data_IF_448767091774
#
_entry.id   IF_448767091774
#
_cell.length_a   1.000
_cell.length_b   1.000
_cell.length_c   1.000
_cell.angle_alpha   90.00
_cell.angle_beta   90.00
_cell.angle_gamma   90.00
#
_symmetry.space_group_name_H-M   'P 1'
#
loop_
_entity.id
_entity.type
_entity.pdbx_description
1 polymer ?
#
# COMPACT_ATOMS: atom_id res chain seq x y z
N UNK A 1 -25.79 -16.38 -4.47
CA UNK A 1 -26.10 -15.99 -3.10
C UNK A 1 -25.15 -14.41 -3.03
N UNK A 2 -25.32 -13.35 -3.76
CA UNK A 2 -24.01 -12.27 -3.67
C UNK A 2 -23.21 -12.22 -2.58
N UNK A 3 -22.05 -12.12 -2.38
CA UNK A 3 -20.64 -11.94 -1.60
C UNK A 3 -20.86 -10.49 -1.75
N UNK A 4 -21.62 -9.31 -0.89
CA UNK A 4 -21.27 -8.17 -0.80
C UNK A 4 -19.97 -7.83 -0.32
N UNK A 5 -19.11 -8.17 -0.84
CA UNK A 5 -17.59 -7.79 -1.02
C UNK A 5 -17.41 -5.88 -0.96
N UNK A 6 -17.65 -5.49 0.59
CA UNK A 6 -17.22 -4.06 0.76
C UNK A 6 -16.10 -3.74 0.30
N UNK A 7 -15.34 -3.74 -0.87
CA UNK A 7 -14.69 -3.17 -1.59
C UNK A 7 -14.19 -2.05 -0.42
N UNK A 8 -12.73 -2.22 -0.15
CA UNK A 8 -11.90 -1.02 0.32
C UNK A 8 -12.56 0.06 -0.40
N UNK A 9 -12.03 1.12 0.13
CA UNK A 9 -12.38 2.64 -0.76
C UNK A 9 -11.67 2.34 -1.95
N UNK A 10 -11.92 2.13 -3.18
CA UNK A 10 -11.01 2.12 -4.12
C UNK A 10 -11.45 3.58 -4.83
N UNK A 11 -10.17 4.60 -4.61
CA UNK A 11 -10.55 5.94 -4.83
C UNK A 11 -9.79 6.05 -6.33
N UNK A 12 -10.35 7.31 -7.00
CA UNK A 12 -9.96 7.68 -8.22
C UNK A 12 -9.60 9.26 -7.76
N UNK A 13 -8.23 9.65 -8.17
CA UNK A 13 -7.76 11.00 -7.66
C UNK A 13 -7.23 11.93 -8.90
N UNK A 14 -8.09 13.25 -8.77
CA UNK A 14 -7.94 13.73 -10.06
C UNK A 14 -7.24 14.95 -9.92
N UNK A 15 -6.24 15.26 -10.50
CA UNK A 15 -5.78 16.71 -10.67
C UNK A 15 -5.70 17.19 -11.59
N UNK A 16 -5.87 18.92 -11.17
CA UNK A 16 -5.69 19.82 -12.17
C UNK A 16 -4.82 20.60 -13.11
N UNK A 17 -4.22 20.53 -13.72
CA UNK A 17 -2.62 20.83 -14.43
C UNK A 17 -2.43 22.38 -14.53
N UNK A 18 -3.75 23.16 -14.20
CA UNK A 18 -3.95 24.52 -14.94
C UNK A 18 -2.93 25.26 -14.74
N UNK A 19 -1.72 26.13 -15.43
CA UNK A 19 -1.03 26.87 -15.40
C UNK A 19 -1.37 28.24 -16.05
N UNK A 20 -1.06 29.73 -15.95
CA UNK A 20 -1.59 30.82 -15.66
C UNK A 20 -1.39 31.08 -17.98
N UNK A 21 -2.23 30.75 -18.50
CA UNK A 21 -2.21 31.41 -19.83
C UNK A 21 -2.34 32.57 -19.34
N UNK A 22 -1.78 33.57 -19.49
CA UNK A 22 -2.02 35.04 -20.14
C UNK A 22 -2.63 34.98 -21.57
N UNK A 23 -3.52 36.05 -21.59
CA UNK A 23 -3.79 36.05 -23.07
C UNK A 23 -5.31 36.94 -22.77
N UNK A 24 -5.26 38.52 -22.76
CA UNK A 24 -6.30 39.20 -22.80
C UNK A 24 -7.04 39.20 -23.70
N UNK A 25 -8.57 39.69 -23.47
CA UNK A 25 -9.36 40.14 -24.39
C UNK A 25 -10.19 38.73 -24.53
N UNK A 26 -12.19 38.52 -23.88
CA UNK A 26 -13.08 38.92 -24.15
C UNK A 26 -14.01 39.68 -23.64
N UNK A 27 -14.13 40.89 -22.59
CA UNK A 27 -15.34 41.25 -22.17
C UNK A 27 -16.33 41.20 -23.57
N UNK A 28 -17.43 41.15 -22.85
CA UNK A 28 -18.76 41.61 -23.89
C UNK A 28 -20.04 40.87 -24.79
N UNK A 29 -19.90 39.29 -24.06
CA UNK A 29 -20.72 38.33 -24.70
C UNK A 29 -21.55 37.25 -23.24
N UNK A 30 -21.20 37.73 -22.06
CA UNK A 30 -21.60 36.67 -21.24
C UNK A 30 -23.27 37.05 -20.23
N UNK A 31 -23.36 38.73 -20.77
CA UNK A 31 -24.66 39.38 -20.09
C UNK A 31 -25.50 38.23 -20.97
N UNK A 32 -25.76 38.12 -21.90
CA UNK A 32 -27.51 37.50 -22.64
C UNK A 32 -27.81 36.34 -22.22
N UNK A 33 -26.39 35.90 -22.42
CA UNK A 33 -27.18 33.79 -21.87
C UNK A 33 -26.95 33.18 -20.62
N UNK A 34 -26.45 34.57 -19.61
CA UNK A 34 -26.73 33.93 -18.49
C UNK A 34 -28.21 34.01 -18.01
N UNK A 35 -28.82 35.54 -18.74
CA UNK A 35 -30.23 35.65 -18.12
C UNK A 35 -31.02 34.77 -18.44
N UNK A 36 -30.91 34.27 -19.89
CA UNK A 36 -31.45 33.00 -20.93
C UNK A 36 -32.05 31.68 -19.62
N UNK A 37 -30.86 31.15 -19.51
CA UNK A 37 -30.50 29.85 -18.45
C UNK A 37 -31.25 29.90 -17.22
N UNK A 38 -31.04 31.35 -16.87
CA UNK A 38 -32.13 31.89 -15.12
C UNK A 38 -33.42 32.06 -15.47
N UNK A 39 -34.05 32.06 -16.88
CA UNK A 39 -35.10 32.67 -16.73
C UNK A 39 -36.06 31.16 -17.50
N UNK A 40 -35.15 30.26 -18.08
CA UNK A 40 -36.25 29.04 -18.84
C UNK A 40 -35.44 27.85 -18.69
N UNK A 41 -34.33 27.72 -18.14
CA UNK A 41 -33.62 26.39 -17.61
C UNK A 41 -34.43 25.65 -16.21
N UNK A 42 -35.09 24.33 -16.55
CA UNK A 42 -34.98 23.34 -15.41
C UNK A 42 -33.51 22.83 -15.31
N UNK A 43 -32.44 23.34 -14.80
CA UNK A 43 -31.45 22.71 -14.44
C UNK A 43 -31.21 22.61 -12.95
N UNK A 44 -30.99 21.24 -12.20
CA UNK A 44 -30.62 21.19 -11.16
C UNK A 44 -29.91 21.93 -10.33
N UNK A 45 -30.49 22.54 -8.84
CA UNK A 45 -29.25 23.38 -8.18
C UNK A 45 -27.89 23.29 -8.11
N UNK A 46 -27.75 21.55 -7.80
CA UNK A 46 -26.38 21.00 -7.68
C UNK A 46 -25.23 20.80 -8.91
N UNK A 47 -25.94 21.11 -10.19
CA UNK A 47 -25.35 21.02 -11.04
C UNK A 47 -24.72 22.55 -11.24
N UNK A 48 -25.38 23.33 -11.25
CA UNK A 48 -24.96 24.71 -10.91
C UNK A 48 -23.94 25.22 -10.18
N UNK A 49 -24.36 24.56 -9.00
CA UNK A 49 -23.37 24.42 -7.60
C UNK A 49 -21.86 23.96 -8.22
N UNK A 50 -21.72 22.54 -8.73
CA UNK A 50 -20.73 21.84 -9.32
C UNK A 50 -19.87 22.71 -10.40
N UNK A 51 -20.64 22.88 -11.48
CA UNK A 51 -20.16 23.78 -12.30
C UNK A 51 -19.53 25.22 -11.86
N UNK A 52 -20.28 25.75 -10.53
CA UNK A 52 -19.71 27.45 -10.24
C UNK A 52 -18.59 26.48 -9.72
N UNK A 53 -18.62 25.77 -8.60
CA UNK A 53 -17.25 25.53 -7.98
C UNK A 53 -16.38 24.90 -8.70
N UNK A 54 -16.66 24.55 -10.23
CA UNK A 54 -15.30 24.24 -11.25
C UNK A 54 -15.01 25.39 -11.97
N UNK A 55 -16.00 26.63 -12.09
CA UNK A 55 -15.41 27.82 -12.97
C UNK A 55 -14.77 28.63 -12.31
N UNK A 56 -15.13 28.83 -10.71
CA UNK A 56 -14.06 29.33 -9.77
C UNK A 56 -12.90 29.28 -9.17
N UNK A 57 -12.58 28.39 -9.88
CA UNK A 57 -10.99 27.60 -9.33
C UNK A 57 -10.21 28.73 -10.14
N UNK A 58 -9.20 28.90 -9.66
CA UNK A 58 -7.93 30.26 -9.88
C UNK A 58 -7.31 28.75 -10.43
N UNK A 59 -6.23 29.54 -11.54
CA UNK A 59 -4.88 28.49 -11.55
C UNK A 59 -4.12 28.91 -10.33
N UNK A 60 -3.31 27.82 -9.76
CA UNK A 60 -3.17 27.78 -8.55
C UNK A 60 -1.04 27.45 -9.08
N UNK A 61 -1.13 27.42 -10.23
CA UNK A 61 0.33 27.92 -10.62
C UNK A 61 1.31 26.30 -10.51
N UNK A 62 0.53 25.25 -9.75
CA UNK A 62 1.10 24.02 -9.27
C UNK A 62 -0.61 22.54 -9.07
N UNK A 63 0.20 21.21 -9.82
CA UNK A 63 -0.82 20.10 -9.49
C UNK A 63 -1.36 20.42 -8.31
N UNK A 64 -3.09 20.31 -8.50
CA UNK A 64 -3.92 20.32 -7.26
C UNK A 64 -5.08 19.09 -7.43
N UNK A 65 -4.74 18.22 -6.26
CA UNK A 65 -6.11 17.50 -6.07
C UNK A 65 -7.12 18.18 -6.37
N UNK A 66 -7.91 17.72 -7.21
CA UNK A 66 -9.19 18.53 -7.08
C UNK A 66 -10.40 17.68 -6.86
N UNK A 67 -10.85 16.32 -6.83
CA UNK A 67 -11.65 15.68 -6.01
C UNK A 67 -10.34 14.13 -5.45
N UNK A 68 -11.59 13.78 -4.57
CA UNK A 68 -10.95 12.20 -4.54
C UNK A 68 -12.43 11.57 -4.47
N UNK A 69 -12.52 10.60 -5.33
CA UNK A 69 -14.17 10.26 -5.82
C UNK A 69 -14.25 8.49 -5.70
N UNK A 70 -14.73 7.77 -4.66
CA UNK A 70 -15.35 6.66 -4.76
C UNK A 70 -15.14 6.15 -5.60
N UNK A 71 -14.97 5.18 -6.54
CA UNK A 71 -15.48 4.57 -7.35
C UNK A 71 -16.77 3.67 -7.15
N UNK A 72 -17.74 3.67 -8.25
CA UNK A 72 -19.18 3.11 -6.96
C UNK A 72 -19.04 2.37 -6.85
N UNK A 73 -19.48 1.76 -6.74
CA UNK A 73 -20.00 0.21 -6.13
C UNK A 73 -20.53 -0.91 -7.44
N UNK A 74 -19.97 -0.86 -8.40
CA UNK A 74 -19.85 -2.19 -9.58
C UNK A 74 -20.93 -3.28 -8.78
N UNK A 75 -21.96 -2.94 -8.67
CA UNK A 75 -23.49 -3.75 -8.35
C UNK A 75 -23.76 -4.61 -9.92
N UNK A 76 -22.62 -4.45 -10.70
CA UNK A 76 -23.25 -5.05 -11.84
C UNK A 76 -22.13 -6.68 -12.13
N UNK A 77 -22.64 -7.57 -12.91
CA UNK A 77 -21.69 -8.45 -13.29
C UNK A 77 -20.45 -7.71 -14.10
N UNK A 78 -19.29 -7.77 -13.54
CA UNK A 78 -17.80 -7.28 -14.29
C UNK A 78 -18.65 -7.56 -16.11
N UNK A 79 -18.28 -6.76 -16.65
CA UNK A 79 -18.48 -6.54 -18.20
C UNK A 79 -18.56 -8.16 -18.81
N UNK A 80 -19.65 -8.95 -19.05
CA UNK A 80 -19.05 -9.94 -19.45
C UNK A 80 -18.03 -9.83 -20.52
N UNK A 81 -16.98 -10.81 -20.86
CA UNK A 81 -15.86 -10.42 -21.48
C UNK A 81 -16.12 -10.56 -22.81
N UNK A 82 -16.65 -10.23 -23.54
CA UNK A 82 -17.39 -10.70 -25.26
C UNK A 82 -15.92 -10.86 -26.11
N UNK A 83 -15.75 -11.99 -26.19
CA UNK A 83 -15.03 -12.22 -27.17
C UNK A 83 -15.18 -11.49 -28.07
N UNK A 84 -13.86 -10.84 -28.81
CA UNK A 84 -14.25 -9.78 -30.48
C UNK A 84 -14.87 -10.83 -31.07
N UNK A 85 -15.92 -10.69 -30.92
CA UNK A 85 -16.92 -11.83 -31.46
C UNK A 85 -16.45 -11.66 -32.99
N UNK A 86 -16.24 -12.88 -33.61
CA UNK A 86 -15.86 -13.28 -34.78
C UNK A 86 -17.06 -13.14 -36.10
N UNK A 87 -17.09 -11.55 -36.60
CA UNK A 87 -17.84 -11.55 -37.51
C UNK A 87 -17.37 -10.34 -38.53
N UNK A 88 -16.11 -9.76 -38.06
CA UNK A 88 -15.44 -9.32 -39.42
C UNK A 88 -13.94 -10.37 -39.31
N UNK A 89 -13.95 -11.31 -40.33
CA UNK A 89 -12.65 -12.04 -40.94
C UNK A 89 -11.51 -10.81 -41.03
N UNK A 90 -10.36 -11.31 -40.06
CA UNK A 90 -9.22 -10.26 -40.19
C UNK A 90 -8.89 -9.68 -41.92
N UNK A 91 -9.27 -10.27 -42.84
CA UNK A 91 -9.43 -9.94 -43.93
C UNK A 91 -10.28 -8.67 -44.46
N UNK A 92 -11.81 -9.10 -43.80
CA UNK A 92 -12.65 -8.03 -44.13
C UNK A 92 -12.13 -6.56 -43.35
N UNK A 93 -11.25 -6.61 -42.11
CA UNK A 93 -11.18 -5.33 -41.32
C UNK A 93 -9.99 -5.11 -42.12
N UNK A 94 -8.69 -5.38 -42.93
CA UNK A 94 -7.49 -5.19 -43.52
C UNK A 94 -8.29 -4.31 -45.28
N UNK A 95 -9.36 -5.04 -45.70
CA UNK A 95 -10.05 -4.06 -46.65
C UNK A 95 -10.25 -2.83 -46.85
N UNK A 96 -11.16 -3.09 -44.88
CA UNK A 96 -11.90 -1.69 -45.02
C UNK A 96 -10.61 -0.64 -44.55
N UNK A 97 -9.31 -1.00 -43.61
CA UNK A 97 -7.98 0.01 -44.21
C UNK A 97 -7.24 0.47 -45.37
N UNK A 98 -7.75 -0.21 -46.38
CA UNK A 98 -6.91 -0.14 -47.33
C UNK A 98 -7.95 0.56 -48.31
N UNK A 99 -9.25 1.23 -47.95
CA UNK A 99 -10.16 2.54 -48.35
C UNK A 99 -10.23 2.93 -48.18
N UNK A 100 -9.48 3.08 -46.69
CA UNK A 100 -9.55 4.81 -46.49
C UNK A 100 -8.24 5.44 -46.04
N UNK A 101 -7.02 4.83 -46.14
CA UNK A 101 -5.50 5.04 -46.69
C UNK A 101 -5.68 6.46 -47.46
N UNK A 102 -6.31 7.20 -47.01
CA UNK A 102 -5.43 8.62 -47.10
C UNK A 102 -4.29 8.56 -46.46
N UNK A 103 -3.17 8.69 -47.15
CA UNK A 103 -1.53 8.55 -46.12
C UNK A 103 -1.24 9.42 -45.46
N UNK A 104 -1.55 8.02 -44.07
CA UNK A 104 -1.11 8.38 -42.81
C UNK A 104 -0.07 8.58 -42.90
N UNK A 105 1.09 9.55 -42.80
CA UNK A 105 2.76 9.87 -42.86
C UNK A 105 2.94 9.14 -41.98
N UNK A 106 3.78 7.97 -42.37
CA UNK A 106 4.47 6.23 -41.83
C UNK A 106 4.88 7.26 -40.18
N UNK A 107 4.50 7.10 -39.08
CA UNK A 107 4.34 7.34 -37.77
C UNK A 107 5.93 6.65 -37.66
N UNK A 108 6.97 7.37 -38.02
CA UNK A 108 8.77 6.71 -37.19
C UNK A 108 8.30 6.05 -36.47
N UNK A 109 8.74 4.46 -36.24
CA UNK A 109 8.50 3.75 -35.27
C UNK A 109 9.94 4.14 -34.66
N UNK A 110 10.92 5.11 -34.80
CA UNK A 110 11.72 5.02 -33.99
C UNK A 110 11.43 5.83 -32.46
N UNK A 111 11.19 4.65 -31.50
CA UNK A 111 10.85 5.29 -30.49
C UNK A 111 12.00 6.43 -29.94
N UNK A 112 11.59 7.70 -29.75
CA UNK A 112 12.34 9.13 -29.39
C UNK A 112 12.65 8.68 -27.90
N UNK A 113 14.17 8.65 -27.43
CA UNK A 113 14.45 8.71 -26.40
C UNK A 113 13.80 10.24 -25.91
N UNK A 114 12.99 10.14 -25.08
CA UNK A 114 12.64 11.73 -24.56
C UNK A 114 13.68 11.71 -23.33
N UNK A 115 14.69 12.47 -23.76
CA UNK A 115 15.27 12.77 -22.38
C UNK A 115 14.98 14.29 -22.41
N UNK A 116 13.49 14.49 -20.96
CA UNK A 116 13.40 15.76 -20.98
C UNK A 116 12.66 15.27 -19.68
N UNK A 117 13.20 16.70 -18.95
CA UNK A 117 12.82 16.85 -17.38
C UNK A 117 10.91 16.73 -17.27
N UNK A 118 10.70 15.92 -16.42
CA UNK A 118 8.99 16.50 -16.26
C UNK A 118 8.99 17.87 -16.26
N UNK A 119 7.88 18.64 -16.80
CA UNK A 119 7.52 19.68 -16.42
C UNK A 119 6.43 19.79 -15.02
N UNK A 120 6.17 18.86 -14.81
CA UNK A 120 5.46 18.77 -13.28
C UNK A 120 5.63 17.33 -12.87
N UNK A 121 5.50 17.19 -11.43
CA UNK A 121 5.65 16.20 -10.58
C UNK A 121 4.31 16.15 -9.56
N UNK A 122 3.28 15.31 -9.56
CA UNK A 122 2.38 15.18 -8.92
C UNK A 122 3.08 14.20 -7.82
N UNK A 123 3.07 14.04 -5.76
CA UNK A 123 3.12 13.21 -5.26
C UNK A 123 2.78 13.95 -4.17
N UNK A 124 2.25 12.70 -3.48
CA UNK A 124 2.37 13.55 -1.97
C UNK A 124 3.48 13.98 -1.32
N UNK A 125 3.23 14.94 -0.64
CA UNK A 125 4.35 15.72 0.02
C UNK A 125 4.78 15.57 1.41
N UNK A 126 3.77 14.31 2.11
CA UNK A 126 3.91 14.10 3.69
C UNK A 126 4.20 13.07 3.06
N UNK A 127 4.71 12.05 4.49
CA UNK A 127 5.13 10.33 5.04
C UNK A 127 3.96 10.02 5.04
N UNK A 128 3.87 8.68 4.77
CA UNK A 128 2.94 7.48 4.73
C UNK A 128 3.26 6.54 5.27
N UNK A 129 3.33 5.61 6.37
CA UNK A 129 3.94 4.82 7.10
C UNK A 129 3.11 3.58 6.65
N UNK A 130 4.13 2.49 5.88
CA UNK A 130 3.67 1.43 5.33
C UNK A 130 4.78 0.35 6.86
N UNK A 131 5.33 0.28 7.48
CA UNK A 131 5.93 -0.20 8.59
C UNK A 131 6.58 0.51 9.68
N UNK A 132 6.35 -0.42 10.94
CA UNK A 132 6.33 -0.03 12.04
C UNK A 132 7.23 -1.01 12.61
N UNK A 133 8.85 -0.56 13.60
CA UNK A 133 9.52 -1.28 14.45
C UNK A 133 10.07 -0.33 15.36
N UNK A 134 10.05 -1.48 16.87
CA UNK A 134 10.88 -0.50 18.21
C UNK A 134 12.61 -1.27 18.00
N UNK A 135 13.16 -0.40 18.40
CA UNK A 135 14.59 -0.31 18.69
C UNK A 135 14.35 -1.71 20.46
N UNK A 136 14.06 -2.22 20.93
CA UNK A 136 14.34 -2.99 22.13
C UNK A 136 15.19 -2.17 23.24
N UNK A 137 16.38 -1.85 22.27
CA UNK A 137 17.50 -0.89 23.35
C UNK A 137 17.58 0.26 23.92
N UNK A 138 17.07 1.34 22.62
CA UNK A 138 16.36 2.71 23.27
C UNK A 138 14.70 3.04 23.43
N UNK A 139 14.07 2.09 22.77
CA UNK A 139 12.72 2.13 22.85
C UNK A 139 12.26 3.27 21.56
N UNK A 140 13.45 3.32 20.68
CA UNK A 140 12.91 4.11 19.74
C UNK A 140 11.88 3.83 18.52
N UNK A 141 11.21 4.38 18.15
CA UNK A 141 9.93 3.98 17.04
C UNK A 141 10.61 4.33 15.59
N UNK A 142 10.60 3.22 14.60
CA UNK A 142 11.22 3.78 13.32
C UNK A 142 10.12 3.41 12.95
N UNK A 143 9.56 4.22 11.47
CA UNK A 143 8.18 4.02 10.86
C UNK A 143 8.95 4.42 9.30
N UNK A 144 8.63 3.48 8.56
CA UNK A 144 9.31 3.29 7.02
C UNK A 144 8.18 4.47 6.03
N UNK A 145 8.66 4.98 5.75
CA UNK A 145 7.79 6.22 4.94
C UNK A 145 8.30 5.51 3.37
N UNK A 146 7.25 5.06 2.63
CA UNK A 146 7.19 4.89 1.46
C UNK A 146 6.73 6.09 0.39
N UNK A 147 6.15 7.01 1.07
CA UNK A 147 5.95 8.01 0.01
C UNK A 147 6.62 8.89 -0.58
N UNK A 148 7.92 9.04 0.38
CA UNK A 148 8.83 9.81 0.41
C UNK A 148 10.25 9.08 0.53
N UNK A 149 10.47 7.57 0.54
CA UNK A 149 11.47 6.69 0.64
C UNK A 149 12.63 7.02 1.35
N UNK A 150 11.97 6.58 2.72
CA UNK A 150 12.97 6.74 3.93
C UNK A 150 12.25 5.98 5.50
N UNK A 151 13.42 6.27 6.18
CA UNK A 151 13.05 6.23 7.14
C UNK A 151 13.03 7.29 8.77
N UNK A 152 11.66 7.45 8.98
CA UNK A 152 11.81 8.28 10.52
C UNK A 152 11.92 7.49 12.06
N UNK A 153 12.42 8.27 12.30
CA UNK A 153 12.53 7.95 14.04
C UNK A 153 12.09 8.72 14.85
N UNK A 154 11.23 8.25 16.19
CA UNK A 154 10.30 8.93 17.18
C UNK A 154 11.21 8.54 18.44
N UNK A 155 10.84 9.37 19.60
CA UNK A 155 10.64 8.75 21.11
C UNK A 155 9.31 8.26 21.01
N UNK A 156 9.78 7.07 21.97
CA UNK A 156 8.26 6.02 22.14
C UNK A 156 7.06 6.88 22.61
N UNK A 157 7.11 8.17 23.48
CA UNK A 157 6.89 8.80 24.00
C UNK A 157 6.02 9.82 22.77
N UNK A 158 6.58 10.30 22.01
CA UNK A 158 5.52 11.00 21.00
C UNK A 158 4.30 11.22 20.92
N UNK A 159 3.62 12.00 21.51
CA UNK A 159 2.25 12.35 20.61
C UNK A 159 2.78 13.83 20.04
N UNK A 160 1.92 14.07 19.09
CA UNK A 160 1.30 15.61 18.10
C UNK A 160 1.09 16.14 18.69
N UNK A 161 1.10 17.80 19.46
CA UNK A 161 0.60 18.57 20.30
C UNK A 161 -1.07 18.79 19.74
N UNK A 162 -1.83 19.38 19.74
CA UNK A 162 -2.78 19.46 19.16
C UNK A 162 -2.57 21.12 18.37
N UNK A 163 -2.29 21.58 18.24
CA UNK A 163 -1.83 22.69 17.56
C UNK A 163 -0.69 22.66 16.47
N UNK A 164 0.31 21.29 17.02
CA UNK A 164 1.59 21.48 16.05
C UNK A 164 0.50 20.83 14.62
N UNK A 165 1.49 20.97 13.56
CA UNK A 165 1.31 20.16 11.85
C UNK A 165 1.29 19.04 12.19
N UNK A 166 2.65 18.53 12.56
CA UNK A 166 3.06 17.08 12.54
C UNK A 166 4.48 16.66 14.10
N UNK A 167 4.91 16.10 14.47
CA UNK A 167 5.71 15.67 15.02
C UNK A 167 7.29 15.78 14.11
N UNK A 168 7.69 16.34 14.78
CA UNK A 168 9.39 16.20 13.97
C UNK A 168 9.93 15.18 14.56
N UNK A 169 10.65 14.76 13.71
CA UNK A 169 11.38 12.70 13.61
C UNK A 169 12.34 13.62 14.26
N UNK A 170 12.83 12.72 15.62
CA UNK A 170 14.37 13.25 15.55
C UNK A 170 15.73 12.10 14.87
N UNK A 171 15.17 11.84 14.12
CA UNK A 171 16.24 11.32 13.07
C UNK A 171 15.83 10.76 12.01
N UNK A 172 15.90 11.18 10.50
CA UNK A 172 15.50 10.61 9.15
C UNK A 172 17.01 9.93 8.47
N UNK A 173 16.76 9.05 7.46
CA UNK A 173 17.67 7.81 6.84
C UNK A 173 16.74 8.29 5.47
N UNK A 174 17.35 8.77 4.80
CA UNK A 174 16.87 8.56 3.19
C UNK A 174 17.38 9.37 2.29
N UNK A 175 17.00 9.61 1.17
CA UNK A 175 17.96 9.71 0.20
C UNK A 175 18.59 9.06 -0.92
N UNK A 176 18.99 9.33 -2.49
CA UNK A 176 18.81 8.12 -3.16
C UNK A 176 19.83 6.88 -3.34
N UNK A 177 21.29 7.62 -2.41
CA UNK A 177 22.26 6.33 -1.59
C UNK A 177 21.90 5.63 -0.81
N UNK A 178 20.73 5.95 0.00
CA UNK A 178 20.23 5.49 1.06
C UNK A 178 19.54 3.60 0.45
N UNK A 179 19.05 4.19 -0.94
CA UNK A 179 17.92 2.74 -1.83
C UNK A 179 17.00 2.66 -1.19
N UNK A 180 16.24 3.26 -0.33
CA UNK A 180 14.86 2.87 0.42
C UNK A 180 14.07 3.54 -0.66
N UNK A 181 12.99 2.84 -1.20
CA UNK A 181 12.50 2.82 -2.12
C UNK A 181 10.95 1.73 -2.27
N UNK A 182 9.92 2.60 -2.29
CA UNK A 182 8.91 1.08 -2.02
C UNK A 182 9.02 0.15 -1.03
N UNK A 183 9.50 0.85 0.54
CA UNK A 183 9.54 -0.36 1.45
C UNK A 183 8.60 -0.73 2.14
N UNK A 184 8.32 -1.98 2.06
CA UNK A 184 7.31 -2.26 2.58
C UNK A 184 7.72 -3.44 4.34
N UNK A 185 8.99 -3.64 4.19
CA UNK A 185 9.22 -4.35 5.79
C UNK A 185 10.33 -4.22 6.27
N UNK A 186 10.25 -4.05 7.99
CA UNK A 186 11.17 -3.02 8.70
C UNK A 186 11.42 -4.22 9.95
N UNK A 187 12.50 -4.52 9.89
CA UNK A 187 13.48 -4.89 11.40
C UNK A 187 14.35 -4.38 11.69
N UNK A 188 13.80 -4.29 13.24
CA UNK A 188 15.38 -3.63 13.92
C UNK A 188 15.81 -4.74 14.58
N UNK A 189 17.14 -4.68 14.69
CA UNK A 189 18.17 -6.06 15.15
C UNK A 189 17.78 -5.79 16.61
N UNK A 190 17.58 -6.46 17.98
CA UNK A 190 17.57 -6.36 19.15
C UNK A 190 18.56 -6.52 19.76
N UNK A 191 19.75 -6.65 19.56
CA UNK A 191 21.30 -6.79 20.03
C UNK A 191 21.61 -5.44 19.41
N UNK A 192 21.62 -5.26 18.21
CA UNK A 192 22.42 -4.07 17.55
C UNK A 192 22.23 -2.91 17.02
N UNK A 193 20.41 -2.76 17.22
CA UNK A 193 19.89 -2.33 16.49
C UNK A 193 19.76 -1.56 14.87
N UNK A 194 20.54 -2.08 14.20
CA UNK A 194 20.92 -2.44 12.98
C UNK A 194 19.55 -2.84 12.45
N UNK A 195 19.22 -1.73 11.30
CA UNK A 195 17.97 -1.04 10.71
C UNK A 195 17.98 -2.76 8.98
N UNK A 196 17.57 -3.56 9.09
CA UNK A 196 17.01 -4.16 7.95
C UNK A 196 15.60 -3.64 7.54
N UNK A 197 15.71 -3.25 6.18
CA UNK A 197 14.44 -2.54 5.44
C UNK A 197 14.16 -3.20 3.83
N UNK A 198 13.66 -4.02 3.56
CA UNK A 198 12.83 -4.32 2.56
C UNK A 198 12.56 -3.56 1.34
N UNK A 199 12.85 -3.88 0.05
CA UNK A 199 12.46 -2.86 -1.35
C UNK A 199 11.49 -4.03 -1.93
N UNK A 200 10.42 -4.35 -1.70
CA UNK A 200 9.48 -4.33 -2.69
C UNK A 200 9.37 -4.34 -4.38
N UNK A 201 8.87 -3.70 -4.80
CA UNK A 201 8.51 -3.55 -6.24
C UNK A 201 10.05 -2.83 -7.25
N UNK A 202 11.02 -2.44 -6.57
CA UNK A 202 12.10 -1.36 -7.74
C UNK A 202 13.46 -2.14 -7.64
N UNK A 203 13.68 -2.28 -6.72
CA UNK A 203 15.11 -2.13 -6.40
C UNK A 203 15.55 -3.64 -6.47
N UNK A 204 14.85 -4.90 -6.23
CA UNK A 204 15.22 -6.13 -5.96
C UNK A 204 16.34 -6.42 -4.05
N UNK A 205 16.28 -5.67 -3.55
CA UNK A 205 17.46 -5.62 -2.51
C UNK A 205 16.72 -5.20 -1.25
N UNK A 206 17.25 -5.89 0.06
CA UNK A 206 17.00 -5.92 1.10
C UNK A 206 18.34 -4.72 1.75
N UNK A 207 18.09 -3.83 2.53
CA UNK A 207 19.32 -3.19 3.15
C UNK A 207 19.61 -3.33 4.30
N UNK A 208 20.40 -3.12 4.88
CA UNK A 208 20.76 -3.05 5.88
C UNK A 208 22.08 -1.46 6.40
N UNK A 209 21.40 -1.14 7.39
CA UNK A 209 22.25 0.33 8.40
C UNK A 209 22.58 -0.23 9.80
N UNK A 210 23.93 0.52 9.62
CA UNK A 210 23.85 0.26 11.36
C UNK A 210 23.38 1.52 11.55
N UNK A 211 22.86 1.24 13.60
CA UNK A 211 21.93 1.64 14.53
C UNK A 211 21.98 2.86 14.55
N UNK A 212 22.70 3.85 14.03
CA UNK A 212 23.05 5.01 14.01
C UNK A 212 22.73 5.84 12.37
N UNK A 213 22.59 5.07 11.30
CA UNK A 213 22.54 5.67 10.43
C UNK A 213 21.53 6.57 10.30
N UNK A 214 22.00 8.07 9.47
CA UNK A 214 21.27 9.17 9.13
C UNK A 214 21.61 9.71 8.29
N UNK A 215 20.73 10.69 7.07
CA UNK A 215 20.44 11.56 5.96
C UNK A 215 20.76 10.61 4.75
N UNK A 216 21.67 10.86 3.68
CA UNK A 216 21.67 9.74 2.72
C UNK A 216 23.28 9.40 2.67
N UNK A 217 23.11 8.14 2.89
CA UNK A 217 24.11 7.64 3.30
C UNK A 217 24.28 6.26 2.38
N UNK A 218 24.89 5.24 1.82
CA UNK A 218 25.24 3.75 1.48
C UNK A 218 24.34 3.35 2.19
N UNK A 219 23.98 2.16 1.79
CA UNK A 219 23.86 0.65 3.38
C UNK A 219 24.89 0.45 3.36
N UNK A 220 25.08 -0.29 4.72
CA UNK A 220 26.21 -0.87 5.27
C UNK A 220 26.50 -2.30 4.95
N UNK A 221 25.12 -2.78 4.51
CA UNK A 221 25.25 -3.97 3.83
C UNK A 221 23.92 -4.29 3.74
N UNK A 222 24.18 -5.21 1.70
CA UNK A 222 22.93 -5.18 0.55
C UNK A 222 22.90 -6.86 0.54
N UNK A 223 21.78 -6.75 0.04
CA UNK A 223 21.33 -8.90 -0.07
C UNK A 223 19.89 -8.52 -0.85
N UNK A 224 20.44 -9.15 -2.02
CA UNK A 224 19.62 -9.24 -3.22
C UNK A 224 18.68 -10.03 -3.28
N UNK A 225 17.04 -9.78 -3.08
CA UNK A 225 16.09 -10.74 -2.40
C UNK A 225 15.16 -11.31 -3.93
N UNK A 226 14.65 -11.78 -3.64
CA UNK A 226 13.12 -12.10 -4.72
C UNK A 226 12.64 -10.74 -5.57
N UNK A 227 12.39 -10.60 -6.59
CA UNK A 227 11.21 -9.63 -6.79
C UNK A 227 10.02 -9.57 -5.99
N UNK A 228 8.99 -8.52 -5.65
CA UNK A 228 8.12 -8.52 -4.78
C UNK A 228 8.30 -8.98 -3.40
N UNK A 229 9.51 -8.52 -2.88
CA UNK A 229 9.54 -9.27 -1.20
C UNK A 229 9.44 -8.13 0.18
N UNK A 230 8.39 -8.41 0.44
CA UNK A 230 7.15 -7.58 1.40
C UNK A 230 7.72 -8.01 3.09
N UNK A 231 7.52 -8.65 3.75
CA UNK A 231 7.31 -9.01 4.77
C UNK A 231 9.13 -9.62 5.62
N UNK A 232 9.44 -9.37 6.64
CA UNK A 232 10.25 -9.36 7.59
C UNK A 232 10.35 -10.47 8.88
N UNK A 233 10.65 -11.14 8.79
CA UNK A 233 11.00 -11.67 10.46
C UNK A 233 12.20 -12.74 10.77
N UNK A 234 12.49 -12.35 11.63
CA UNK A 234 14.03 -13.14 12.04
C UNK A 234 14.28 -14.12 13.87
N UNK A 235 14.10 -14.89 13.13
CA UNK A 235 14.83 -16.01 14.35
C UNK A 235 16.08 -15.79 14.60
N UNK A 236 16.32 -15.07 15.90
CA UNK A 236 17.65 -14.59 16.24
C UNK A 236 17.95 -15.54 16.98
N UNK A 237 17.67 -16.92 17.68
CA UNK A 237 18.35 -17.80 18.17
C UNK A 237 18.85 -18.73 16.93
N UNK A 238 18.47 -18.99 15.84
CA UNK A 238 19.24 -19.67 14.58
C UNK A 238 20.12 -18.68 13.70
N UNK A 239 20.09 -17.34 13.73
CA UNK A 239 19.80 -16.16 13.01
C UNK A 239 19.87 -16.81 11.27
N UNK A 240 18.48 -16.70 11.56
CA UNK A 240 17.61 -17.15 10.19
C UNK A 240 17.02 -16.37 9.79
N UNK A 241 16.23 -15.26 8.91
CA UNK A 241 15.74 -14.24 8.42
C UNK A 241 14.87 -14.65 7.22
N UNK A 242 13.54 -14.66 7.40
CA UNK A 242 12.25 -15.05 6.85
C UNK A 242 11.61 -14.26 6.42
N UNK A 243 11.48 -13.68 4.45
CA UNK A 243 10.92 -12.92 4.04
C UNK A 243 10.01 -13.47 3.02
N UNK A 244 8.70 -13.27 2.79
CA UNK A 244 7.91 -13.14 1.93
C UNK A 244 7.76 -12.79 0.56
N UNK A 245 7.33 -13.29 -0.25
CA UNK A 245 7.75 -12.66 -1.46
C UNK A 245 6.13 -13.19 -2.50
N UNK A 246 5.62 -11.84 -2.92
CA UNK A 246 4.27 -11.64 -3.26
C UNK A 246 4.26 -12.25 -4.56
N UNK A 247 4.92 -12.03 -5.80
CA UNK A 247 4.85 -12.22 -6.92
C UNK A 247 4.97 -13.86 -7.16
N UNK A 248 6.02 -14.65 -6.21
CA UNK A 248 5.71 -15.94 -6.70
C UNK A 248 5.53 -16.76 -6.35
N UNK A 249 4.82 -16.09 -5.03
CA UNK A 249 3.81 -16.78 -3.57
C UNK A 249 4.53 -17.93 -2.76
N UNK A 250 5.64 -17.22 -2.05
CA UNK A 250 6.97 -17.44 -1.56
C UNK A 250 7.84 -17.25 0.02
N UNK A 251 8.24 -18.09 0.90
CA UNK A 251 8.53 -17.58 2.22
C UNK A 251 9.84 -17.92 1.96
N UNK A 252 11.24 -16.93 1.25
CA UNK A 252 12.23 -17.31 1.28
C UNK A 252 13.41 -17.28 2.70
N UNK A 253 13.99 -18.00 3.07
CA UNK A 253 14.67 -18.17 4.18
C UNK A 253 15.92 -17.97 3.88
N UNK A 254 16.80 -16.61 4.51
CA UNK A 254 18.04 -16.74 4.58
C UNK A 254 18.72 -16.59 6.02
N UNK A 255 20.08 -16.57 5.67
CA UNK A 255 20.79 -16.38 6.72
C UNK A 255 20.41 -15.41 7.34
N UNK A 256 20.29 -15.16 8.19
CA UNK A 256 20.29 -13.36 8.66
C UNK A 256 21.94 -12.46 8.50
N UNK A 257 23.03 -12.60 8.39
CA UNK A 257 24.33 -12.57 7.59
C UNK A 257 24.01 -12.17 6.10
N UNK A 258 23.23 -12.84 5.52
CA UNK A 258 23.73 -12.74 4.24
C UNK A 258 24.09 -11.82 3.16
N UNK A 259 24.45 -11.51 2.53
CA UNK A 259 25.15 -10.49 1.81
C UNK A 259 25.40 -10.52 0.04
N UNK A 260 25.29 -9.67 -0.59
CA UNK A 260 25.64 -9.46 -2.10
C UNK A 260 24.35 -10.55 -2.94
N UNK A 261 24.80 -11.68 -3.31
CA UNK A 261 23.66 -12.68 -4.07
C UNK A 261 24.12 -14.02 -3.46
N UNK A 262 24.06 -14.43 -2.18
CA UNK A 262 23.90 -15.55 -0.96
C UNK A 262 22.71 -15.90 -1.52
N UNK A 263 22.11 -17.18 -1.11
CA UNK A 263 21.02 -18.06 -1.65
C UNK A 263 20.26 -18.23 -0.58
N UNK A 264 18.93 -18.23 -0.29
CA UNK A 264 18.24 -18.63 0.82
C UNK A 264 18.47 -20.10 0.97
N UNK A 265 18.43 -20.19 2.15
CA UNK A 265 19.15 -22.01 3.21
C UNK A 265 17.65 -22.67 2.25
N UNK A 266 16.69 -22.04 1.99
CA UNK A 266 15.27 -22.45 2.18
C UNK A 266 14.13 -21.75 1.60
N UNK A 267 13.38 -22.34 0.65
CA UNK A 267 11.81 -21.80 0.36
C UNK A 267 11.08 -22.53 0.29
N UNK A 268 9.87 -21.73 1.26
CA UNK A 268 8.61 -22.41 1.16
C UNK A 268 7.19 -22.14 -0.28
N UNK A 269 7.38 -22.87 -0.90
CA UNK A 269 6.44 -22.69 -2.49
C UNK A 269 6.47 -23.38 -3.05
N UNK A 270 5.13 -23.59 -3.94
CA UNK A 270 4.42 -24.35 -4.26
C UNK A 270 2.69 -24.14 -3.90
N UNK A 271 1.89 -24.90 -4.91
CA UNK A 271 0.57 -24.59 -4.74
C UNK A 271 0.06 -25.05 -3.69
N UNK A 272 0.77 -26.29 -3.29
CA UNK A 272 0.32 -26.93 -1.88
C UNK A 272 0.37 -25.85 -0.99
N UNK A 273 1.33 -25.10 -1.06
CA UNK A 273 1.51 -24.01 0.35
C UNK A 273 0.41 -23.19 0.33
N UNK A 274 -0.55 -23.14 -0.24
CA UNK A 274 -1.62 -22.27 -0.29
C UNK A 274 -1.34 -20.71 0.07
N UNK A 275 -0.17 -20.32 -0.25
CA UNK A 275 0.48 -18.81 -0.25
C UNK A 275 -0.44 -17.93 -1.49
N UNK A 276 -0.64 -16.72 -1.19
CA UNK A 276 -1.34 -16.12 -2.32
C UNK A 276 -1.21 -15.13 -2.30
N UNK A 277 -0.03 -14.68 -2.77
CA UNK A 277 0.39 -12.73 -2.70
C UNK A 277 0.80 -12.48 -0.92
N UNK A 278 1.45 -13.31 -0.39
CA UNK A 278 1.71 -13.27 1.08
C UNK A 278 2.49 -12.37 1.37
N UNK A 279 2.16 -11.45 2.06
CA UNK A 279 2.66 -10.10 2.76
C UNK A 279 3.32 -9.86 4.29
N UNK A 280 2.59 -9.91 5.16
CA UNK A 280 3.21 -9.96 6.38
C UNK A 280 3.81 -11.64 6.77
N UNK A 281 5.00 -11.74 7.72
CA UNK A 281 5.36 -12.34 8.03
C UNK A 281 5.54 -12.29 9.54
N UNK A 282 5.22 -13.18 10.71
CA UNK A 282 5.48 -13.19 12.21
C UNK A 282 5.95 -14.20 12.83
N UNK A 283 7.00 -14.96 13.33
CA UNK A 283 7.30 -16.15 14.16
C UNK A 283 6.68 -16.48 15.48
N UNK A 284 6.11 -17.30 15.84
CA UNK A 284 5.85 -17.99 17.42
C UNK A 284 6.87 -18.88 17.39
N UNK A 285 8.39 -18.23 18.10
CA UNK A 285 9.52 -19.17 18.73
C UNK A 285 9.23 -20.19 19.47
N UNK A 286 8.17 -19.62 20.47
CA UNK A 286 7.64 -20.72 21.58
C UNK A 286 6.98 -22.31 20.72
N UNK A 287 6.40 -21.65 19.76
CA UNK A 287 5.61 -23.18 19.06
C UNK A 287 6.61 -23.57 17.87
N UNK A 288 7.21 -22.64 17.32
CA UNK A 288 8.08 -23.15 16.23
C UNK A 288 7.37 -23.03 14.97
N UNK A 289 6.35 -21.85 14.95
CA UNK A 289 5.34 -21.03 13.60
C UNK A 289 6.24 -20.52 13.14
N UNK A 290 5.67 -20.26 11.81
CA UNK A 290 5.49 -19.36 10.93
C UNK A 290 3.79 -18.66 10.69
N UNK A 291 3.55 -17.57 10.65
CA UNK A 291 2.07 -17.03 9.82
C UNK A 291 2.49 -15.72 9.27
N UNK A 292 1.59 -15.93 8.43
CA UNK A 292 1.68 -15.34 7.07
C UNK A 292 0.25 -15.01 6.51
N UNK A 293 0.15 -13.74 6.68
CA UNK A 293 -1.18 -13.38 5.80
C UNK A 293 -1.13 -13.09 4.15
N UNK A 294 -1.85 -13.31 3.54
CA UNK A 294 -1.95 -13.81 2.51
C UNK A 294 -3.20 -12.73 1.64
N UNK A 295 -3.30 -12.08 0.73
CA UNK A 295 -3.99 -11.35 -0.20
C UNK A 295 -4.95 -11.67 -0.99
N UNK A 296 -4.14 -12.48 -1.55
CA UNK A 296 -4.97 -14.02 -2.36
C UNK A 296 -4.61 -14.09 -4.04
N UNK A 297 -3.80 -13.21 -4.63
CA UNK A 297 -3.55 -13.64 -5.90
C UNK A 297 -2.52 -14.49 -5.87
N UNK A 298 -2.87 -15.71 -6.73
CA UNK A 298 -2.01 -16.81 -7.09
C UNK A 298 -1.28 -17.05 -8.45
N UNK A 299 -0.64 -17.60 -9.04
CA UNK A 299 0.15 -18.20 -10.18
C UNK A 299 -0.55 -19.46 -9.92
N UNK A 300 -1.37 -20.40 -10.73
CA UNK A 300 -1.31 -21.33 -11.24
C UNK A 300 -0.95 -21.67 -12.35
N UNK A 301 -0.30 -22.96 -12.37
CA UNK A 301 0.40 -23.98 -13.70
C UNK A 301 2.03 -24.47 -13.20
N UNK A 302 2.65 -25.33 -14.00
CA UNK A 302 4.06 -25.44 -14.22
C UNK A 302 4.49 -24.47 -15.16
N UNK A 303 3.76 -23.72 -15.51
CA UNK A 303 3.62 -23.02 -16.89
C UNK A 303 2.93 -21.72 -16.91
N UNK A 304 3.09 -20.62 -15.85
CA UNK A 304 1.97 -19.91 -15.54
C UNK A 304 1.60 -18.69 -16.87
N UNK A 305 -0.08 -18.92 -17.06
CA UNK A 305 -1.08 -18.82 -17.98
C UNK A 305 -1.91 -17.82 -17.74
N UNK A 306 -2.41 -18.01 -15.87
CA UNK A 306 -3.28 -17.57 -15.60
C UNK A 306 -3.21 -17.21 -14.45
N UNK A 307 -3.76 -16.06 -13.75
CA UNK A 307 -3.63 -15.87 -12.51
C UNK A 307 -5.27 -16.31 -11.57
N UNK A 308 -5.09 -16.74 -10.45
CA UNK A 308 -6.18 -16.72 -9.71
C UNK A 308 -6.34 -16.12 -8.21
N UNK A 309 -7.54 -15.94 -8.14
CA UNK A 309 -7.82 -15.36 -6.89
C UNK A 309 -8.40 -16.39 -5.99
N UNK A 310 -7.85 -16.29 -4.22
CA UNK A 310 -8.06 -16.76 -3.31
C UNK A 310 -8.57 -15.82 -2.18
N UNK A 311 -9.20 -15.99 -1.55
CA UNK A 311 -10.04 -15.13 -0.49
C UNK A 311 -8.67 -14.74 0.60
N UNK A 312 -8.34 -13.40 1.15
CA UNK A 312 -7.50 -13.51 2.15
C UNK A 312 -7.47 -14.53 3.33
N UNK A 313 -6.29 -14.85 3.65
CA UNK A 313 -6.41 -15.70 4.84
C UNK A 313 -4.82 -15.74 5.48
N UNK A 314 -4.97 -16.31 6.87
CA UNK A 314 -3.69 -16.13 6.91
C UNK A 314 -3.11 -17.77 7.35
N UNK A 315 -2.21 -18.02 7.01
CA UNK A 315 -1.83 -19.58 6.90
C UNK A 315 -0.76 -19.65 8.26
N UNK A 316 -0.51 -21.06 8.04
CA UNK A 316 0.48 -21.33 9.77
C UNK A 316 1.13 -22.61 8.75
N UNK A 317 2.77 -22.41 9.19
CA UNK A 317 3.72 -23.62 8.71
C UNK A 317 4.60 -23.66 9.84
N UNK A 318 5.20 -25.03 9.86
CA UNK A 318 6.20 -24.95 11.13
C UNK A 318 7.64 -24.88 10.52
N UNK A 319 8.05 -24.03 11.40
CA UNK A 319 9.61 -23.06 10.97
C UNK A 319 10.58 -24.19 10.56
N UNK A 320 9.98 -25.82 10.89
CA UNK A 320 11.16 -26.63 9.73
C UNK A 320 10.47 -26.65 8.27
N UNK A 321 9.48 -26.07 7.51
CA UNK A 321 9.08 -26.10 6.65
C UNK A 321 9.84 -25.83 5.36
N UNK A 322 9.38 -26.38 4.06
CA UNK A 322 10.18 -26.68 3.14
C UNK A 322 9.57 -27.31 1.93
N UNK A 323 9.89 -26.58 1.09
CA UNK A 323 9.08 -26.67 -0.72
C UNK A 323 7.77 -26.56 -0.61
N UNK A 324 6.99 -27.55 -1.26
CA UNK A 324 5.85 -27.55 -1.47
C UNK A 324 4.75 -28.22 -0.35
N UNK A 325 4.58 -27.35 1.02
CA UNK A 325 4.14 -27.97 2.05
C UNK A 325 2.84 -27.33 2.13
N UNK A 326 1.37 -28.26 2.43
CA UNK A 326 0.46 -27.52 3.21
C UNK A 326 0.86 -27.09 4.58
N UNK A 327 -0.29 -25.92 4.70
CA UNK A 327 -0.23 -25.17 6.30
C UNK A 327 -0.81 -26.35 7.31
N UNK A 328 0.04 -26.24 8.26
CA UNK A 328 -0.87 -26.62 9.58
C UNK A 328 -1.95 -26.36 9.54
N UNK A 329 -2.50 -25.20 9.41
CA UNK A 329 -3.64 -24.81 9.48
C UNK A 329 -4.02 -23.34 9.11
N UNK A 330 -5.23 -23.29 8.31
CA UNK A 330 -5.75 -22.01 7.73
C UNK A 330 -6.46 -21.10 8.69
N UNK A 331 -6.76 -19.53 8.74
CA UNK A 331 -7.48 -18.83 9.01
C UNK A 331 -8.65 -18.47 7.84
N UNK A 332 -9.26 -18.52 7.48
CA UNK A 332 -10.25 -17.80 6.09
C UNK A 332 -11.89 -18.15 6.42
N UNK A 333 -12.09 -17.19 5.47
CA UNK A 333 -13.36 -17.12 5.31
C UNK A 333 -14.25 -16.04 5.91
N UNK A 334 -15.63 -15.37 5.89
CA UNK A 334 -16.35 -14.41 5.88
C UNK A 334 -16.24 -14.15 7.41
N UNK A 335 -16.38 -14.79 8.49
CA UNK A 335 -16.35 -14.38 9.77
C UNK A 335 -15.12 -14.20 10.25
N UNK A 336 -14.15 -14.56 9.35
CA UNK A 336 -12.60 -13.98 9.75
C UNK A 336 -12.80 -12.30 9.94
N UNK A 337 -13.36 -11.82 8.72
CA UNK A 337 -13.41 -10.14 8.43
C UNK A 337 -12.34 -9.76 7.63
N UNK A 338 -10.82 -10.86 7.42
CA UNK A 338 -9.57 -10.60 6.89
C UNK A 338 -10.49 -9.61 5.33
N UNK A 339 -9.63 -8.26 5.17
CA UNK A 339 -10.44 -7.76 3.55
C UNK A 339 -8.75 -6.92 4.03
N UNK A 340 -7.65 -7.89 2.87
CA UNK A 340 -6.20 -6.98 2.44
C UNK A 340 -5.39 -7.12 3.88
N UNK A 341 -5.21 -8.22 4.34
CA UNK A 341 -4.41 -8.23 5.57
C UNK A 341 -3.02 -7.94 5.46
N UNK A 342 -2.51 -6.88 5.87
CA UNK A 342 -0.79 -6.37 5.56
C UNK A 342 0.16 -7.16 6.68
N UNK A 343 0.61 -6.21 7.73
CA UNK A 343 1.28 -7.49 9.02
C UNK A 343 0.96 -7.65 9.68
N UNK A 344 1.31 -8.74 10.24
CA UNK A 344 1.25 -9.43 11.27
C UNK A 344 2.35 -9.21 12.32
N UNK A 345 1.69 -9.49 13.52
CA UNK A 345 2.44 -9.45 15.06
C UNK A 345 1.97 -10.51 15.70
N UNK A 346 2.91 -11.01 16.62
CA UNK A 346 2.76 -11.95 17.59
C UNK A 346 2.84 -12.20 18.99
N UNK A 347 2.12 -12.10 19.81
CA UNK A 347 2.21 -11.97 21.59
C UNK A 347 2.15 -13.91 21.41
N UNK A 348 3.40 -14.16 21.85
CA UNK A 348 3.45 -15.48 22.37
C UNK A 348 3.15 -15.26 24.03
N UNK A 349 3.19 -14.66 24.68
CA UNK A 349 2.88 -14.35 26.11
C UNK A 349 1.81 -14.55 25.97
N UNK A 350 1.06 -14.09 25.37
CA UNK A 350 -0.94 -14.39 25.11
C UNK A 350 -1.83 -15.32 24.61
N UNK A 351 -0.83 -15.79 23.68
CA UNK A 351 -0.96 -16.72 23.12
C UNK A 351 -1.88 -16.46 21.19
N UNK A 352 -1.92 -15.22 21.42
CA UNK A 352 -2.63 -14.19 20.32
C UNK A 352 -1.85 -13.58 18.97
N UNK A 353 -2.26 -13.24 18.01
CA UNK A 353 -1.99 -11.78 17.39
C UNK A 353 -2.48 -11.48 16.56
N UNK A 354 -2.00 -10.01 16.14
CA UNK A 354 -2.64 -8.76 15.70
C UNK A 354 -2.26 -8.93 14.13
N UNK A 355 -3.35 -8.42 13.40
CA UNK A 355 -3.33 -8.37 11.65
C UNK A 355 -3.94 -6.96 11.53
N UNK A 356 -2.76 -6.37 11.36
CA UNK A 356 -3.49 -5.01 9.77
C UNK A 356 -4.38 -5.24 9.09
N UNK A 357 -5.43 -4.78 8.84
CA UNK A 357 -6.21 -5.35 7.74
C UNK A 357 -6.78 -3.91 7.01
N UNK A 358 -5.93 -3.27 6.25
CA UNK A 358 -5.88 -2.51 5.75
C UNK A 358 -6.98 -1.67 4.42
N UNK A 359 -7.80 -2.70 4.37
CA UNK A 359 -8.88 -2.20 3.33
C UNK A 359 -10.52 -2.38 4.47
N UNK A 360 -10.46 -2.61 5.37
CA UNK A 360 -11.00 -2.45 6.27
C UNK A 360 -11.02 -1.52 7.79
N UNK A 361 -10.19 -1.28 7.62
CA UNK A 361 -9.68 0.03 9.04
C UNK A 361 -9.44 -0.82 9.77
N UNK A 362 -9.38 -1.57 9.78
CA UNK A 362 -9.28 -2.13 11.27
C UNK A 362 -8.21 -3.15 11.55
N UNK A 363 -7.82 -3.55 13.26
CA UNK A 363 -6.83 -4.18 13.59
C UNK A 363 -8.04 -5.54 14.04
N UNK A 364 -7.18 -6.73 13.71
CA UNK A 364 -8.08 -7.94 13.79
C UNK A 364 -7.32 -8.33 15.01
N UNK A 365 -7.67 -9.41 16.05
CA UNK A 365 -6.84 -9.66 16.68
C UNK A 365 -7.44 -11.45 17.15
N UNK A 366 -6.65 -12.56 16.46
CA UNK A 366 -6.96 -14.14 16.79
C UNK A 366 -5.45 -14.96 17.44
N UNK A 367 -6.34 -15.98 18.39
CA UNK A 367 -5.50 -16.97 18.72
C UNK A 367 -4.62 -17.49 18.03
N UNK A 368 -3.51 -18.00 18.71
CA UNK A 368 -2.78 -18.89 18.08
C UNK A 368 -2.91 -20.04 17.49
N UNK A 369 -3.63 -20.96 18.14
CA UNK A 369 -4.69 -22.00 17.72
C UNK A 369 -5.78 -21.89 16.92
N UNK A 370 -5.99 -20.74 16.79
CA UNK A 370 -7.47 -20.39 15.84
C UNK A 370 -7.38 -20.95 14.69
N UNK A 371 -8.56 -21.42 14.16
CA UNK A 371 -8.73 -22.14 12.75
C UNK A 371 -9.80 -22.16 12.09
N UNK A 372 -9.80 -22.00 10.27
CA UNK A 372 -10.87 -22.30 9.88
C UNK A 372 -11.84 -20.52 9.69
N UNK A 373 -12.93 -20.76 9.27
CA UNK A 373 -13.76 -19.84 9.51
C UNK A 373 -14.09 -19.17 10.75
N UNK A 374 -13.49 -18.51 11.53
CA UNK A 374 -13.65 -17.95 13.14
C UNK A 374 -13.50 -16.82 12.99
N UNK A 375 -14.46 -16.28 14.29
CA UNK A 375 -14.21 -14.30 14.09
C UNK A 375 -13.13 -14.06 14.83
N UNK A 376 -12.73 -12.60 14.60
CA UNK A 376 -11.60 -12.25 16.15
C UNK A 376 -11.96 -12.04 16.95
N UNK A 377 -10.84 -12.41 17.95
CA UNK A 377 -11.56 -12.66 19.31
C UNK A 377 -11.82 -10.61 19.39
N UNK A 378 -10.80 -10.15 19.08
CA UNK A 378 -10.73 -8.50 19.32
C UNK A 378 -10.80 -8.27 18.19
N UNK A 379 -11.23 -6.69 17.92
CA UNK A 379 -10.84 -5.97 16.85
C UNK A 379 -11.33 -4.67 17.14
N UNK A 380 -9.90 -3.92 16.63
CA UNK A 380 -10.27 -1.92 16.79
C UNK A 380 -10.79 -1.55 15.62
N UNK A 381 -12.02 -1.05 15.86
CA UNK A 381 -12.45 -0.25 14.49
C UNK A 381 -13.43 0.76 14.55
N UNK A 382 -13.49 1.74 13.62
CA UNK A 382 -14.62 2.60 14.05
C UNK A 382 -14.09 3.77 13.95
N UNK A 383 -14.51 5.02 13.91
CA UNK A 383 -14.15 6.84 13.60
C UNK A 383 -13.35 7.08 14.69
N UNK A 384 -13.73 7.00 15.89
CA UNK A 384 -12.72 6.95 17.23
C UNK A 384 -11.38 6.41 17.01
N UNK A 385 -10.92 5.37 16.36
CA UNK A 385 -9.96 4.68 16.38
C UNK A 385 -8.58 5.84 15.40
N UNK A 386 -9.23 6.30 14.53
CA UNK A 386 -8.09 7.39 13.82
C UNK A 386 -7.67 5.79 12.39
N UNK A 387 -7.86 4.88 12.78
CA UNK A 387 -7.59 3.56 11.52
C UNK A 387 -7.85 4.32 10.24
N UNK A 388 -6.89 4.46 9.45
CA UNK A 388 -7.01 4.49 7.86
C UNK A 388 -6.20 3.62 7.24
N UNK A 389 -5.93 2.51 6.13
CA UNK A 389 -5.24 1.76 5.72
C UNK A 389 -3.89 1.33 6.53
N UNK A 390 -4.52 0.98 7.72
CA UNK A 390 -3.17 0.31 8.43
C UNK A 390 -2.01 -1.00 7.84
N UNK A 391 -1.37 -0.94 7.93
CA UNK A 391 0.19 -1.53 7.16
C UNK A 391 0.69 -2.23 8.26
N UNK A 392 1.06 -1.86 9.37
CA UNK A 392 2.33 -2.23 10.26
C UNK A 392 1.24 -1.94 11.14
N UNK A 393 2.05 -3.40 12.41
CA UNK A 393 1.45 -3.42 13.77
C UNK A 393 2.69 -4.36 14.11
N UNK A 394 3.12 -3.38 15.71
CA UNK A 394 3.78 -4.53 16.27
C UNK A 394 3.45 -3.89 17.78
N UNK A 395 3.86 -4.82 19.18
CA UNK A 395 3.00 -5.05 20.72
C UNK A 395 4.63 -4.25 21.15
N UNK A 396 4.53 -3.44 21.75
CA UNK A 396 5.17 -2.95 22.86
C UNK A 396 5.22 -3.81 24.20
N UNK A 397 5.85 -5.51 24.30
CA UNK A 397 5.50 -5.97 25.23
C UNK A 397 5.71 -5.55 26.73
N UNK A 398 7.13 -4.56 26.88
CA UNK A 398 7.62 -3.95 27.83
C UNK A 398 6.33 -2.81 28.71
N UNK A 399 5.67 -2.47 27.65
CA UNK A 399 4.81 -1.14 28.11
C UNK A 399 3.28 -1.49 27.81
N UNK A 400 3.11 -2.30 27.31
CA UNK A 400 1.54 -3.09 27.19
C UNK A 400 0.75 -1.97 26.00
N UNK A 401 1.65 -1.59 25.49
CA UNK A 401 1.05 -0.80 24.19
C UNK A 401 1.31 -1.52 22.76
N UNK A 402 0.00 -1.31 22.11
CA UNK A 402 0.08 -1.91 20.56
C UNK A 402 0.35 -0.48 19.49
N UNK A 403 1.27 -0.74 18.68
CA UNK A 403 1.53 0.64 17.90
C UNK A 403 0.92 -0.22 16.23
N UNK A 404 0.56 1.03 16.06
CA UNK A 404 -0.14 0.85 14.52
C UNK A 404 0.60 2.03 13.52
N UNK A 405 1.09 1.59 12.21
CA UNK A 405 1.28 2.76 11.26
C UNK A 405 0.43 2.83 10.22
N UNK A 406 -0.87 4.01 10.18
CA UNK A 406 -1.84 4.30 9.06
C UNK A 406 -0.88 4.70 7.82
N UNK A 407 -1.22 4.12 6.57
CA UNK A 407 -0.42 4.57 5.35
C UNK A 407 -1.83 5.80 4.79
N UNK A 408 -2.59 5.15 5.18
CA UNK A 408 -4.05 6.49 4.41
C UNK A 408 -4.10 7.73 4.87
N UNK A 409 -4.09 8.04 6.17
CA UNK A 409 -4.08 9.60 7.17
C UNK A 409 -2.50 10.07 7.70
N UNK A 410 -1.56 9.76 6.81
CA UNK A 410 -0.48 10.14 7.62
C UNK A 410 -0.04 9.90 8.72
N UNK A 411 -0.57 8.90 9.56
CA UNK A 411 -0.17 8.77 11.34
C UNK A 411 0.25 7.44 11.75
N UNK A 412 0.76 7.47 13.09
CA UNK A 412 0.92 5.97 13.37
C UNK A 412 0.01 6.46 14.56
N UNK A 413 -0.60 5.29 15.52
CA UNK A 413 -1.85 5.29 16.29
C UNK A 413 -1.14 4.34 17.34
N UNK A 414 -1.55 4.55 18.51
CA UNK A 414 -1.30 3.86 19.80
C UNK A 414 -2.54 3.56 20.54
N UNK A 415 -2.82 2.36 20.86
CA UNK A 415 -3.45 1.60 21.56
C UNK A 415 -2.89 0.89 23.08
N UNK A 416 -3.65 0.44 24.14
CA UNK A 416 -3.55 -0.59 25.03
C UNK A 416 -3.84 -1.64 24.16
N UNK A 417 -2.32 -2.26 24.46
CA UNK A 417 -2.50 -3.85 23.88
C UNK A 417 -3.44 -4.92 23.87
N UNK A 418 -4.43 -4.54 24.77
CA UNK A 418 -5.87 -5.04 24.98
C UNK A 418 -7.03 -4.85 24.60
N UNK A 419 -6.69 -3.52 23.65
CA UNK A 419 -8.18 -2.76 22.89
C UNK A 419 -8.70 -3.34 21.80
N UNK A 420 -10.26 -2.90 22.26
CA UNK A 420 -10.92 -3.74 21.42
C UNK A 420 -12.33 -2.71 21.44
N UNK A 421 -12.76 -2.53 20.03
CA UNK A 421 -13.92 -1.77 19.52
C UNK A 421 -13.24 -0.58 19.16
N UNK A 422 -13.99 0.77 19.32
CA UNK A 422 -14.29 1.93 18.68
C UNK A 422 -13.53 2.97 19.63
N UNK A 423 -12.26 2.55 19.76
CA UNK A 423 -11.43 3.11 21.08
C UNK A 423 -10.19 4.29 20.27
N UNK A 424 -10.40 5.02 21.43
CA UNK A 424 -9.80 6.42 20.80
C UNK A 424 -8.02 6.08 21.45
N UNK A 425 -6.97 6.28 20.19
CA UNK A 425 -5.60 6.00 20.57
C UNK A 425 -4.98 6.95 21.99
N UNK A 426 -4.49 6.34 22.46
CA UNK A 426 -3.28 6.97 23.59
C UNK A 426 -2.57 7.98 23.55
N UNK A 427 -2.26 7.94 22.27
CA UNK A 427 -1.39 8.94 21.27
C UNK A 427 -1.33 8.81 19.94
N UNK A 428 -0.80 9.88 19.39
CA UNK A 428 -0.96 10.13 17.81
C UNK A 428 -0.03 10.55 17.40
N UNK A 429 1.07 9.86 16.60
CA UNK A 429 2.06 11.10 16.00
C UNK A 429 1.48 10.74 14.38
N UNK A 430 1.20 11.83 14.16
CA UNK A 430 1.26 12.93 12.69
C UNK A 430 2.40 13.09 11.98
N UNK A 431 2.57 12.98 10.30
CA UNK A 431 3.34 13.16 9.71
C UNK A 431 3.00 14.32 8.47
N UNK A 432 1.37 15.05 8.75
CA UNK A 432 0.96 15.72 8.08
C UNK A 432 0.16 16.51 9.01
N UNK A 433 -0.53 17.93 8.74
CA UNK A 433 -0.88 18.50 8.98
C UNK A 433 -2.57 18.10 9.52
N UNK A 434 -3.33 18.10 10.73
CA UNK A 434 -4.87 17.55 11.33
C UNK A 434 -5.95 17.73 9.75
N UNK A 435 -6.02 16.69 9.76
CA UNK A 435 -7.19 16.50 8.43
C UNK A 435 -6.20 16.14 6.62
N UNK A 436 -5.15 16.44 7.10
CA UNK A 436 -4.55 15.98 5.65
C UNK A 436 -5.08 14.11 5.44
N UNK A 437 -5.23 14.15 4.26
CA UNK A 437 -5.66 12.70 3.37
C UNK A 437 -4.51 12.62 2.62
N UNK A 438 -4.08 10.86 2.63
CA UNK A 438 -2.97 10.32 1.75
C UNK A 438 -3.43 10.44 0.71
N UNK A 439 -2.65 11.02 -0.62
CA UNK A 439 -2.71 10.85 -1.63
C UNK A 439 -2.69 9.36 -2.29
N UNK A 440 -1.70 8.92 -1.37
CA UNK A 440 -1.20 7.11 -1.83
C UNK A 440 -1.00 7.22 -3.25
N UNK A 441 -0.12 8.16 -4.21
CA UNK A 441 0.13 8.12 -5.49
C UNK A 441 1.64 7.38 -5.31
N UNK A 442 2.04 6.77 -4.34
CA UNK A 442 3.91 6.36 -4.50
C UNK A 442 3.66 5.55 -5.47
N UNK A 443 3.17 4.48 -5.49
CA UNK A 443 2.89 3.44 -6.96
C UNK A 443 2.12 3.25 -7.27
N UNK A 444 1.48 4.21 -8.69
CA UNK A 444 0.29 4.47 -9.27
C UNK A 444 0.84 3.47 -10.51
N UNK A 445 0.04 2.33 -10.03
CA UNK A 445 0.14 1.28 -11.84
C UNK A 445 -0.37 1.84 -12.78
N UNK A 446 -1.41 2.34 -12.74
CA UNK A 446 -1.81 3.52 -14.28
C UNK A 446 -1.88 4.75 -13.81
N UNK A 447 -2.34 5.50 -15.02
CA UNK A 447 -2.98 7.20 -15.01
C UNK A 447 -3.60 7.08 -16.61
N UNK A 448 -4.44 7.84 -16.20
CA UNK A 448 -5.16 8.18 -17.16
C UNK A 448 -5.29 9.61 -17.18
N UNK A 449 -5.61 10.83 -18.66
CA UNK A 449 -5.67 11.93 -19.02
C UNK A 449 -7.39 12.11 -19.60
N UNK A 450 -8.71 12.47 -18.53
CA UNK A 450 -9.53 13.44 -19.13
C UNK A 450 -9.28 14.33 -20.07
N UNK A 451 -8.95 14.48 -21.36
CA UNK A 451 -8.74 15.70 -22.18
C UNK A 451 -10.25 16.37 -21.79
N UNK A 452 -10.98 16.47 -21.86
CA UNK A 452 -12.43 17.34 -21.88
C UNK A 452 -12.48 18.27 -20.10
N UNK A 453 -12.20 17.61 -19.33
CA UNK A 453 -12.00 18.14 -17.96
C UNK A 453 -10.19 18.40 -17.88
N UNK A 454 -9.38 18.28 -18.99
CA UNK A 454 -8.32 18.58 -18.17
C UNK A 454 -7.68 18.09 -16.99
N UNK A 455 -7.59 16.65 -16.49
CA UNK A 455 -7.47 16.45 -15.77
C UNK A 455 -6.57 14.84 -15.76
N UNK A 456 -5.84 14.42 -14.78
CA UNK A 456 -4.79 12.97 -14.85
C UNK A 456 -5.91 12.56 -13.53
N UNK A 457 -6.35 11.45 -14.14
CA UNK A 457 -6.90 10.33 -13.06
C UNK A 457 -5.65 9.37 -12.33
N UNK A 458 -5.65 9.23 -11.65
CA UNK A 458 -4.63 8.23 -10.91
C UNK A 458 -5.93 7.41 -9.66
N UNK A 459 -5.47 6.01 -10.38
CA UNK A 459 -6.13 4.71 -9.42
C UNK A 459 -5.18 4.53 -8.52
N UNK A 460 -5.60 4.35 -7.32
CA UNK A 460 -5.08 3.64 -5.73
C UNK A 460 -6.19 2.55 -5.95
#
# INVERSE_FOLDING_TARGET
>A
MALSATQGERMIRNFNLQAKRFGVLTGSLLGGAALYVLLMGNVAAPELADASKAALRSASGAPQLVAVAPLQAMDGEMCEWMPASAESSLMAALQQDRTQSGAVPARSTASVAIEREPVRQIRDTYPTFSAIAQDARTGDIFMQDENLFGIRVFDRLDNTPPNAAFTEPKRYLGGHNTKLEFNCGLYIDPKTGDIYSVNNDTTDTLVIFEANAKGDVPPDRELRTPHGTYGIAVDEGKQEMYLTVEHTNAIAVFNKYAQGTDKALREIRGLSTHLADPHGVSLDIKNQLILVTNHGNTLEGQNPTYGKFIPPAITVYPMSAKGDIAPLRTIAGAKTMLNWPAHIWVDEGRGEFYVANDADHSILVFGIEDQGDVAPRRMIRGANTQLRNPMGVFVDLQNDELWVSNMGNHRATVYPRTANGNVAPKRVIRSAPQGKIAQAIGNPGAVGYDSKREQVLVPN
#
